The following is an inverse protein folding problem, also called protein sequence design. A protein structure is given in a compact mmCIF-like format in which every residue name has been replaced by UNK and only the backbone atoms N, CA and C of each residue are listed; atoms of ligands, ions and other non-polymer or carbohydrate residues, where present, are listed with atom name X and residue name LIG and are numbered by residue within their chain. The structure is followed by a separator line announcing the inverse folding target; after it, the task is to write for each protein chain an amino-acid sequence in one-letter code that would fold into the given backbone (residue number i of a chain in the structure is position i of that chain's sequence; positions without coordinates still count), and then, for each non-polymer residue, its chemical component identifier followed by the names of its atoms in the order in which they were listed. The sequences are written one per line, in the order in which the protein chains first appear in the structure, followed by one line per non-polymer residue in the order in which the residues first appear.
data_IF_479405921078
#
_entry.id   IF_479405921078
#
_cell.length_a   1.000
_cell.length_b   1.000
_cell.length_c   1.000
_cell.angle_alpha   90.00
_cell.angle_beta   90.00
_cell.angle_gamma   90.00
#
_symmetry.space_group_name_H-M   'P 1'
#
loop_
_entity.id
_entity.type
_entity.pdbx_description
1 polymer ?
#
# COMPACT_ATOMS: atom_id res chain seq x y z
N UNK A 1 8.42 0.24 -29.12
CA UNK A 1 8.23 1.29 -28.22
C UNK A 1 6.73 1.92 -28.64
N UNK A 2 6.55 2.03 -29.29
CA UNK A 2 4.97 2.53 -29.42
C UNK A 2 4.15 1.48 -28.90
N UNK A 3 3.90 -0.13 -28.45
CA UNK A 3 3.31 -1.13 -28.60
C UNK A 3 3.79 -1.01 -27.03
N UNK A 4 4.84 -0.41 -25.89
CA UNK A 4 5.18 -0.69 -24.71
C UNK A 4 4.35 0.71 -23.89
N UNK A 5 4.81 2.18 -24.67
CA UNK A 5 3.82 3.11 -24.36
C UNK A 5 2.34 2.94 -24.47
N UNK A 6 1.86 2.57 -25.54
CA UNK A 6 0.15 2.00 -25.26
C UNK A 6 -0.55 1.42 -24.10
N UNK A 7 0.63 0.02 -23.70
CA UNK A 7 0.34 -0.82 -22.83
C UNK A 7 0.16 -0.20 -21.64
N UNK A 8 1.44 0.78 -21.61
CA UNK A 8 0.86 1.60 -19.81
C UNK A 8 -0.27 2.78 -19.71
N UNK A 9 -0.14 3.22 -21.00
CA UNK A 9 -1.24 4.08 -20.95
C UNK A 9 -3.05 3.23 -20.99
N UNK A 10 -2.88 2.08 -21.58
CA UNK A 10 -4.12 1.27 -21.38
C UNK A 10 -4.18 0.37 -20.04
N UNK A 11 -2.66 -0.04 -19.23
CA UNK A 11 -3.07 -0.32 -17.68
C UNK A 11 -3.81 0.85 -16.81
N UNK A 12 -2.71 2.06 -17.14
CA UNK A 12 -3.05 3.26 -15.89
C UNK A 12 -4.32 3.44 -16.36
N UNK A 13 -5.06 4.07 -17.81
CA UNK A 13 -6.68 3.79 -17.73
C UNK A 13 -7.47 2.91 -16.79
N UNK A 14 -7.14 1.78 -16.99
CA UNK A 14 -7.73 0.46 -16.40
C UNK A 14 -7.49 0.88 -14.81
N UNK A 15 -6.34 0.97 -14.00
CA UNK A 15 -6.76 1.29 -12.83
C UNK A 15 -7.44 2.29 -11.95
N UNK A 16 -7.15 3.94 -13.19
CA UNK A 16 -8.26 4.82 -12.44
C UNK A 16 -9.59 4.75 -12.76
N UNK A 17 -9.69 3.80 -13.54
CA UNK A 17 -11.49 3.19 -13.84
C UNK A 17 -11.80 2.62 -12.27
N UNK A 18 -11.21 1.46 -12.22
CA UNK A 18 -10.76 0.86 -11.27
C UNK A 18 -11.07 1.50 -9.91
N UNK A 19 -10.56 2.41 -9.64
CA UNK A 19 -10.15 3.87 -8.65
C UNK A 19 -11.25 4.51 -8.53
N UNK A 20 -11.97 4.99 -9.92
CA UNK A 20 -13.47 5.86 -9.53
C UNK A 20 -14.52 4.84 -9.59
N UNK A 21 -14.73 3.49 -9.54
CA UNK A 21 -15.67 2.50 -9.09
C UNK A 21 -15.33 2.39 -7.54
N UNK A 22 -14.40 2.16 -7.22
CA UNK A 22 -13.83 1.06 -5.84
C UNK A 22 -14.37 1.95 -4.81
N UNK A 23 -13.32 4.08 -5.08
CA UNK A 23 -13.46 4.93 -3.78
C UNK A 23 -15.11 5.14 -3.24
N UNK A 24 -16.39 5.43 -4.34
CA UNK A 24 -17.83 5.99 -3.48
C UNK A 24 -18.06 4.46 -3.37
N UNK A 25 -17.43 3.39 -3.66
CA UNK A 25 -18.57 2.16 -3.27
C UNK A 25 -17.76 1.71 -1.68
N UNK A 26 -16.89 1.86 -1.40
CA UNK A 26 -15.67 1.58 -0.27
C UNK A 26 -16.32 2.79 0.41
N UNK A 27 -16.76 4.06 0.25
CA UNK A 27 -17.08 4.97 1.35
C UNK A 27 -18.93 4.66 2.02
N UNK A 28 -19.35 4.43 0.65
CA UNK A 28 -20.57 3.57 1.10
C UNK A 28 -20.73 2.71 1.76
N UNK A 29 -20.16 1.88 1.35
CA UNK A 29 -20.17 0.51 2.51
C UNK A 29 -19.65 1.00 3.89
N UNK A 30 -18.35 1.39 4.19
CA UNK A 30 -17.79 2.17 5.28
C UNK A 30 -18.88 2.69 6.37
N UNK A 31 -19.86 4.02 5.45
CA UNK A 31 -21.33 3.93 6.36
C UNK A 31 -21.82 3.47 7.07
N UNK A 32 -22.54 2.03 6.01
CA UNK A 32 -23.55 1.07 6.60
C UNK A 32 -22.61 0.07 7.53
N UNK A 33 -21.37 -0.19 7.64
CA UNK A 33 -20.85 -1.08 8.72
C UNK A 33 -20.50 -0.02 9.83
N UNK A 34 -20.05 1.15 9.59
CA UNK A 34 -20.27 2.01 11.17
C UNK A 34 -21.41 1.92 11.79
N UNK A 35 -22.37 1.88 10.92
CA UNK A 35 -23.73 1.88 12.00
C UNK A 35 -24.22 0.84 12.52
N UNK A 36 -23.42 -0.40 12.48
CA UNK A 36 -23.76 -2.04 12.82
C UNK A 36 -22.53 -2.52 13.56
N UNK A 37 -21.40 -2.97 13.13
CA UNK A 37 -20.51 -2.99 13.54
C UNK A 37 -19.21 -2.66 14.20
N UNK A 38 -19.01 -1.78 15.43
CA UNK A 38 -18.13 -1.44 15.63
C UNK A 38 -17.06 -2.56 16.18
N UNK A 39 -17.72 -3.81 16.82
CA UNK A 39 -16.90 -4.86 16.86
C UNK A 39 -16.08 -5.55 15.70
N UNK A 40 -16.56 -5.30 14.41
CA UNK A 40 -16.25 -5.83 13.66
C UNK A 40 -14.62 -5.00 13.55
N UNK A 41 -15.27 -3.75 13.34
CA UNK A 41 -14.12 -2.54 12.94
C UNK A 41 -12.65 -2.66 14.25
N UNK A 42 -13.25 -3.12 15.36
CA UNK A 42 -11.93 -3.34 16.40
C UNK A 42 -11.16 -4.22 15.60
N UNK A 43 -11.78 -5.56 15.80
CA UNK A 43 -11.05 -7.12 15.18
C UNK A 43 -10.65 -6.41 13.81
N UNK A 44 -10.86 -6.20 12.84
CA UNK A 44 -10.44 -5.63 11.90
C UNK A 44 -9.07 -4.99 11.98
N UNK A 45 -9.44 -3.90 12.59
CA UNK A 45 -8.27 -2.70 12.77
C UNK A 45 -7.06 -3.44 13.14
N UNK A 46 -7.13 -4.43 14.01
CA UNK A 46 -6.21 -4.97 15.30
C UNK A 46 -5.46 -6.00 13.69
N UNK A 47 -6.07 -6.59 12.39
CA UNK A 47 -5.32 -7.09 11.07
C UNK A 47 -5.07 -6.14 10.10
N UNK A 48 -5.19 -5.44 10.45
CA UNK A 48 -4.93 -4.35 9.40
C UNK A 48 -3.83 -3.64 9.83
N UNK A 49 -3.39 -3.83 10.81
CA UNK A 49 -1.81 -3.30 11.27
C UNK A 49 -1.14 -4.68 10.44
N UNK A 50 -1.35 -5.51 10.35
CA UNK A 50 -0.70 -6.92 9.09
C UNK A 50 -0.37 -5.85 7.57
N UNK A 51 -1.22 -5.30 7.32
CA UNK A 51 -0.90 -4.97 5.75
C UNK A 51 0.57 -4.27 5.44
N UNK A 52 1.32 -3.67 6.25
CA UNK A 52 2.47 -3.57 6.00
C UNK A 52 3.22 -4.81 5.80
N UNK A 53 3.01 -5.75 6.54
CA UNK A 53 3.94 -6.98 5.97
C UNK A 53 3.34 -7.33 4.46
N UNK A 54 2.12 -7.76 4.51
CA UNK A 54 1.96 -7.75 2.89
C UNK A 54 1.97 -6.85 2.23
N UNK A 55 2.21 -5.26 2.12
CA UNK A 55 3.11 -4.61 0.84
C UNK A 55 4.59 -5.05 0.78
N UNK A 56 5.08 -5.38 2.02
CA UNK A 56 6.70 -5.24 1.56
C UNK A 56 6.90 -6.86 0.64
N UNK A 57 5.80 -7.81 1.10
CA UNK A 57 6.08 -9.19 0.78
C UNK A 57 5.56 -9.22 -0.62
N UNK A 58 4.17 -8.25 -0.93
CA UNK A 58 3.99 -8.12 -2.38
C UNK A 58 5.20 -7.42 -3.21
N UNK A 59 5.79 -6.34 -2.39
CA UNK A 59 6.97 -5.63 -3.41
C UNK A 59 8.15 -6.10 -3.59
N UNK A 60 8.78 -7.55 -2.83
CA UNK A 60 9.73 -8.27 -2.85
C UNK A 60 9.38 -9.49 -3.96
N UNK A 61 8.22 -10.35 -4.00
CA UNK A 61 7.42 -10.95 -5.08
C UNK A 61 7.81 -10.35 -6.38
N UNK A 62 7.12 -9.71 -5.82
CA UNK A 62 6.93 -8.63 -7.98
C UNK A 62 8.56 -8.14 -8.23
N UNK A 63 9.20 -7.72 -7.35
CA UNK A 63 10.48 -7.22 -7.85
C UNK A 63 11.33 -8.47 -8.52
N UNK A 64 11.36 -9.86 -7.64
CA UNK A 64 12.34 -11.13 -8.15
C UNK A 64 11.11 -11.35 -9.42
N UNK A 65 9.90 -11.31 -9.51
CA UNK A 65 9.45 -11.58 -11.01
C UNK A 65 9.63 -10.82 -11.93
N UNK A 66 9.97 -9.68 -11.63
CA UNK A 66 10.58 -8.47 -12.88
C UNK A 66 11.66 -8.42 -13.50
N UNK A 67 12.80 -8.95 -12.33
CA UNK A 67 14.02 -9.18 -12.78
C UNK A 67 13.78 -10.75 -13.80
N UNK A 68 13.84 -11.59 -13.11
CA UNK A 68 13.74 -12.72 -13.68
C UNK A 68 12.91 -12.75 -15.72
N UNK A 69 11.71 -11.73 -15.50
CA UNK A 69 11.19 -11.84 -16.79
C UNK A 69 11.86 -10.72 -17.37
N UNK A 70 12.79 -9.43 -16.50
CA UNK A 70 13.73 -8.80 -17.84
C UNK A 70 15.11 -9.12 -18.30
N UNK A 71 15.09 -10.39 -17.74
CA UNK A 71 16.61 -11.74 -17.86
C UNK A 71 15.90 -12.60 -19.39
N UNK A 72 14.60 -12.79 -19.04
CA UNK A 72 14.16 -13.32 -20.28
C UNK A 72 13.83 -15.09 -19.91
N UNK A 73 14.44 -15.53 -18.36
CA UNK A 73 15.06 -16.71 -18.24
C UNK A 73 13.31 -16.85 -17.41
N UNK A 74 12.84 -17.69 -17.78
CA UNK A 74 11.30 -18.39 -17.88
C UNK A 74 11.36 -19.45 -16.78
N UNK A 75 12.64 -20.50 -16.71
CA UNK A 75 12.94 -21.21 -15.69
C UNK A 75 12.75 -20.98 -14.03
N UNK A 76 13.42 -19.71 -14.17
CA UNK A 76 13.77 -18.65 -13.43
C UNK A 76 12.44 -18.44 -12.59
N UNK A 77 11.78 -18.20 -13.60
CA UNK A 77 10.39 -16.90 -13.20
C UNK A 77 9.66 -18.41 -12.57
N UNK A 78 9.50 -19.61 -12.95
CA UNK A 78 8.65 -20.73 -12.29
C UNK A 78 9.13 -20.77 -10.82
N UNK A 79 10.44 -20.87 -10.91
CA UNK A 79 11.02 -20.70 -9.00
C UNK A 79 11.00 -19.92 -8.30
N UNK A 80 11.25 -18.98 -8.69
CA UNK A 80 10.69 -17.53 -8.07
C UNK A 80 9.26 -17.54 -7.57
N UNK A 81 8.56 -17.71 -8.67
CA UNK A 81 6.83 -18.30 -8.42
C UNK A 81 6.49 -18.98 -7.25
N UNK A 82 7.29 -20.29 -7.30
CA UNK A 82 7.15 -21.57 -6.50
C UNK A 82 7.44 -21.25 -5.10
N UNK A 83 8.91 -20.65 -5.03
CA UNK A 83 9.23 -20.62 -3.75
C UNK A 83 8.49 -19.15 -3.18
N UNK A 84 8.24 -18.15 -3.78
CA UNK A 84 6.81 -17.25 -3.23
C UNK A 84 5.83 -17.63 -2.61
N UNK A 85 5.34 -19.09 -3.20
CA UNK A 85 3.51 -19.35 -2.65
C UNK A 85 4.74 -20.05 -1.28
N UNK A 86 5.11 -20.85 -1.29
CA UNK A 86 5.77 -21.76 -0.08
C UNK A 86 6.49 -20.54 0.84
N UNK A 87 6.91 -19.47 0.82
CA UNK A 87 7.17 -18.60 1.91
C UNK A 87 5.89 -17.87 2.20
N UNK A 88 4.82 -17.74 0.96
CA UNK A 88 3.83 -16.93 1.51
C UNK A 88 2.67 -17.61 2.50
N UNK A 89 2.91 -19.09 2.29
CA UNK A 89 2.02 -20.09 3.05
C UNK A 89 3.01 -20.12 4.16
N UNK A 90 4.14 -20.31 4.42
CA UNK A 90 5.07 -21.00 5.62
C UNK A 90 4.61 -19.60 6.44
N UNK A 91 4.77 -18.08 6.03
CA UNK A 91 3.85 -17.00 6.68
C UNK A 91 2.68 -16.88 7.39
N UNK A 92 1.74 -17.28 6.38
CA UNK A 92 0.56 -17.13 6.42
C UNK A 92 0.13 -18.34 7.83
N UNK A 93 0.60 -19.43 7.87
CA UNK A 93 0.88 -20.33 8.73
C UNK A 93 1.17 -19.58 10.10
N UNK A 94 2.61 -19.11 10.14
CA UNK A 94 3.36 -18.07 11.30
C UNK A 94 2.23 -16.89 11.58
N UNK A 95 1.67 -16.18 11.07
CA UNK A 95 0.99 -14.88 11.21
C UNK A 95 -0.64 -15.80 12.33
N UNK A 96 -1.07 -16.68 11.37
CA UNK A 96 -1.81 -17.37 11.98
C UNK A 96 -1.92 -17.86 12.95
N UNK A 97 -0.81 -18.14 13.94
CA UNK A 97 -0.35 -19.32 14.86
C UNK A 97 -0.14 -17.83 15.83
N UNK A 98 0.63 -16.99 15.34
CA UNK A 98 0.60 -15.95 16.29
C UNK A 98 -1.13 -14.94 16.58
N UNK A 99 -1.90 -15.29 15.75
CA UNK A 99 -2.77 -14.44 16.04
C UNK A 99 -3.72 -15.18 16.46
N UNK A 100 -3.49 -16.27 16.51
CA UNK A 100 -4.13 -17.50 17.45
C UNK A 100 -4.26 -17.86 18.76
N UNK A 101 -2.55 -17.48 19.23
CA UNK A 101 -2.06 -17.22 20.48
C UNK A 101 -2.30 -15.52 20.90
N UNK A 102 -1.01 -15.22 20.51
CA UNK A 102 -0.72 -13.84 21.23
C UNK A 102 -1.78 -12.87 20.63
N UNK A 103 -2.76 -13.10 19.54
CA UNK A 103 -3.76 -12.19 19.43
C UNK A 103 -4.70 -12.59 20.06
N UNK A 104 -5.61 -13.71 20.29
CA UNK A 104 -6.91 -14.31 20.89
C UNK A 104 -6.38 -13.88 22.62
N UNK A 105 -5.46 -13.94 23.41
CA UNK A 105 -4.98 -13.89 24.00
C UNK A 105 -5.19 -12.11 24.57
N UNK A 106 -4.55 -11.11 24.00
CA UNK A 106 -4.97 -9.35 23.45
C UNK A 106 -6.43 -9.49 23.01
N UNK A 107 -7.46 -10.16 23.00
CA UNK A 107 -8.72 -10.36 21.86
C UNK A 107 -9.43 -10.32 23.63
N UNK A 108 -9.07 -11.17 24.18
CA UNK A 108 -10.12 -11.62 25.29
C UNK A 108 -9.26 -10.78 26.71
N UNK A 109 -8.33 -10.33 26.88
CA UNK A 109 -8.22 -9.83 28.26
C UNK A 109 -8.04 -7.73 27.75
N UNK A 110 -8.11 -7.54 26.86
CA UNK A 110 -7.67 -6.24 26.40
C UNK A 110 -8.70 -5.52 26.10
N UNK A 111 -9.55 -6.02 25.13
CA UNK A 111 -10.49 -5.45 24.30
C UNK A 111 -11.84 -5.58 25.45
N UNK A 112 -12.67 -4.18 25.05
CA UNK A 112 -13.85 -4.38 25.81
C UNK A 112 -14.89 -4.59 25.01
N UNK A 113 -15.43 -5.85 24.98
CA UNK A 113 -16.53 -6.28 23.81
C UNK A 113 -17.57 -6.60 25.16
N UNK A 114 -18.81 -6.04 24.41
CA UNK A 114 -20.52 -6.17 25.52
C UNK A 114 -20.37 -7.71 25.31
N UNK A 115 -20.78 -8.33 26.20
CA UNK A 115 -21.00 -9.84 27.10
C UNK A 115 -21.71 -10.29 26.09
N UNK A 116 -22.79 -9.38 25.86
CA UNK A 116 -23.97 -9.72 24.42
C UNK A 116 -23.24 -10.42 23.60
N UNK A 117 -22.42 -9.97 22.68
CA UNK A 117 -21.82 -10.17 21.59
C UNK A 117 -20.12 -10.66 21.49
N UNK A 118 -20.12 -11.42 22.82
CA UNK A 118 -18.50 -11.70 23.21
C UNK A 118 -18.46 -13.15 22.70
N UNK A 119 -18.56 -13.92 22.45
CA UNK A 119 -18.96 -15.28 21.40
C UNK A 119 -19.19 -14.48 19.85
N UNK A 120 -20.21 -14.21 19.77
CA UNK A 120 -19.89 -13.44 17.92
C UNK A 120 -18.56 -13.02 17.60
N UNK A 121 -18.34 -12.02 18.51
CA UNK A 121 -17.03 -11.76 18.51
C UNK A 121 -15.67 -12.65 18.12
N UNK A 122 -15.95 -13.81 19.06
CA UNK A 122 -14.96 -14.54 19.08
C UNK A 122 -14.96 -15.49 17.78
N UNK A 123 -16.08 -15.84 17.27
CA UNK A 123 -16.11 -16.20 16.06
C UNK A 123 -15.71 -15.55 15.00
N UNK A 124 -16.24 -14.62 14.78
CA UNK A 124 -15.72 -13.38 13.95
C UNK A 124 -13.91 -13.10 14.08
N UNK A 125 -13.22 -13.28 14.60
CA UNK A 125 -12.07 -12.87 15.19
C UNK A 125 -11.56 -14.29 14.18
N UNK A 126 -11.66 -15.63 14.79
CA UNK A 126 -11.09 -16.83 14.50
C UNK A 126 -11.62 -16.31 12.78
N UNK A 127 -12.39 -16.27 11.85
CA UNK A 127 -12.60 -15.98 10.44
C UNK A 127 -12.23 -15.21 9.80
N UNK A 128 -11.82 -13.97 10.56
CA UNK A 128 -10.96 -13.16 10.31
C UNK A 128 -9.65 -13.14 10.28
N UNK A 129 -8.93 -14.24 11.40
CA UNK A 129 -7.79 -14.78 11.30
C UNK A 129 -7.84 -15.41 9.98
N UNK A 130 -8.09 -16.47 9.76
CA UNK A 130 -8.20 -17.23 8.33
C UNK A 130 -8.16 -16.25 7.10
N UNK A 131 -8.90 -15.59 6.92
CA UNK A 131 -9.75 -14.80 5.82
C UNK A 131 -7.91 -13.70 5.72
N UNK A 132 -7.25 -13.41 6.50
CA UNK A 132 -5.98 -12.46 6.53
C UNK A 132 -5.03 -13.67 6.35
N UNK A 133 -5.08 -14.81 6.69
CA UNK A 133 -4.03 -15.68 5.95
C UNK A 133 -4.30 -15.98 3.89
N UNK A 134 -5.70 -16.10 4.10
CA UNK A 134 -5.77 -16.40 2.41
C UNK A 134 -5.35 -15.11 1.95
N UNK A 135 -5.46 -14.38 2.09
CA UNK A 135 -4.81 -13.01 1.63
C UNK A 135 -3.66 -13.22 1.40
N UNK A 136 -2.37 -13.45 2.44
CA UNK A 136 -1.56 -13.75 2.01
C UNK A 136 -1.10 -14.72 1.08
N UNK A 137 -1.59 -15.73 1.07
CA UNK A 137 -1.43 -17.10 0.13
C UNK A 137 -1.69 -16.24 -1.09
N UNK A 138 -2.68 -15.35 -1.51
CA UNK A 138 -2.80 -14.90 -2.93
C UNK A 138 -2.07 -13.77 -3.61
N UNK A 139 -0.86 -13.12 -2.58
CA UNK A 139 -0.03 -12.70 -3.13
C UNK A 139 0.77 -12.98 -4.33
N UNK A 140 1.46 -14.19 -4.20
CA UNK A 140 2.02 -14.74 -5.24
C UNK A 140 1.59 -14.44 -6.65
N UNK A 141 -0.20 -15.08 -6.47
CA UNK A 141 -0.72 -14.91 -8.15
C UNK A 141 -0.73 -13.46 -8.47
N UNK A 142 -0.91 -12.65 -7.20
CA UNK A 142 -1.61 -10.99 -7.51
C UNK A 142 -0.12 -10.31 -7.90
N UNK A 143 1.36 -10.83 -7.23
CA UNK A 143 2.22 -9.99 -8.05
C UNK A 143 2.97 -10.76 -9.37
N UNK A 144 2.21 -11.47 -9.40
CA UNK A 144 2.65 -12.40 -11.26
C UNK A 144 1.80 -11.37 -12.21
N UNK A 145 0.14 -11.44 -11.90
CA UNK A 145 -0.53 -10.14 -13.24
C UNK A 145 0.36 -9.34 -12.70
N UNK A 146 0.32 -8.52 -11.89
CA UNK A 146 0.94 -6.91 -12.06
C UNK A 146 2.57 -7.06 -13.10
N UNK A 147 3.42 -8.08 -12.85
CA UNK A 147 4.62 -8.36 -13.51
C UNK A 147 4.31 -8.89 -14.64
N UNK A 148 3.68 -9.54 -15.26
CA UNK A 148 3.10 -9.38 -16.59
C UNK A 148 2.28 -8.74 -17.11
N UNK A 149 2.46 -7.60 -16.37
CA UNK A 149 1.44 -6.66 -16.51
C UNK A 149 -0.16 -6.35 -17.54
N UNK A 150 -0.39 -7.57 -16.87
CA UNK A 150 -1.93 -8.27 -17.12
C UNK A 150 -3.20 -7.02 -15.77
N UNK A 151 -2.48 -5.97 -16.13
CA UNK A 151 -3.40 -4.89 -15.14
C UNK A 151 -4.84 -4.52 -15.15
N UNK A 152 -5.50 -4.97 -16.83
CA UNK A 152 -7.06 -5.10 -16.93
C UNK A 152 -7.55 -5.87 -16.15
N UNK A 153 -6.90 -7.32 -15.63
CA UNK A 153 -7.57 -8.13 -14.91
C UNK A 153 -7.54 -8.26 -13.96
N UNK A 154 -6.23 -7.68 -13.25
CA UNK A 154 -6.46 -6.92 -12.23
C UNK A 154 -7.58 -5.75 -11.28
N UNK A 155 -7.33 -5.07 -12.37
CA UNK A 155 -8.48 -3.75 -12.22
C UNK A 155 -10.28 -4.56 -12.32
N UNK A 156 -10.47 -5.19 -13.26
CA UNK A 156 -12.39 -5.89 -13.20
C UNK A 156 -11.75 -6.90 -12.23
N UNK A 157 -10.96 -7.66 -11.64
CA UNK A 157 -11.36 -8.72 -10.13
C UNK A 157 -11.39 -7.52 -8.87
N UNK A 158 -10.71 -6.58 -8.79
CA UNK A 158 -10.80 -5.43 -7.89
C UNK A 158 -11.93 -5.09 -7.79
N UNK A 159 -12.48 -4.57 -8.91
CA UNK A 159 -13.91 -4.37 -8.91
C UNK A 159 -15.26 -5.37 -8.37
N UNK A 160 -14.84 -6.25 -8.78
CA UNK A 160 -15.59 -7.71 -8.70
C UNK A 160 -15.58 -7.88 -6.96
N UNK A 161 -14.68 -7.68 -6.83
CA UNK A 161 -14.49 -7.67 -5.57
C UNK A 161 -15.02 -6.84 -4.28
N UNK A 162 -15.00 -5.27 -5.11
CA UNK A 162 -15.50 -4.20 -4.25
C UNK A 162 -17.17 -4.28 -4.08
N UNK A 163 -17.39 -4.70 -5.25
CA UNK A 163 -19.16 -4.78 -5.19
C UNK A 163 -19.64 -5.86 -4.84
N UNK A 164 -18.66 -7.47 -4.48
CA UNK A 164 -19.39 -8.39 -3.76
C UNK A 164 -18.90 -8.26 -2.51
N UNK A 165 -18.20 -7.15 -1.84
CA UNK A 165 -18.18 -6.73 -0.58
C UNK A 165 -19.43 -6.09 -0.19
N UNK A 166 -19.53 -4.86 -1.58
CA UNK A 166 -21.07 -4.54 -1.13
C UNK A 166 -21.97 -5.29 -1.17
N UNK A 167 -22.15 -6.27 -2.12
CA UNK A 167 -23.45 -7.12 -1.68
C UNK A 167 -23.26 -8.24 -0.44
N UNK A 168 -22.31 -8.59 0.10
CA UNK A 168 -22.50 -8.70 1.56
C UNK A 168 -22.88 -7.76 2.56
N UNK A 169 -23.21 -7.02 2.74
CA UNK A 169 -24.06 -5.69 3.28
C UNK A 169 -25.12 -5.91 3.24
N UNK A 170 -25.64 -5.99 2.01
CA UNK A 170 -26.94 -6.09 1.37
C UNK A 170 -27.69 -7.29 2.16
N UNK A 171 -26.80 -8.34 1.98
CA UNK A 171 -27.50 -9.82 2.84
C UNK A 171 -28.09 -9.44 3.97
N UNK A 172 -26.98 -8.81 4.94
CA UNK A 172 -27.41 -8.33 6.52
C UNK A 172 -28.43 -7.50 6.77
N UNK A 173 -29.32 -7.51 5.91
CA UNK A 173 -30.65 -6.92 5.86
C UNK A 173 -32.27 -7.96 5.54
N UNK A 174 -31.38 -8.84 5.35
CA UNK A 174 -32.27 -10.17 5.18
C UNK A 174 -31.90 -10.85 6.35
N UNK A 175 -30.68 -10.90 7.12
CA UNK A 175 -30.63 -12.28 7.77
C UNK A 175 -31.25 -11.49 9.31
N UNK A 176 -31.99 -11.55 10.11
CA UNK A 176 -32.38 -11.72 11.41
C UNK A 176 -31.75 -12.14 12.62
N UNK A 177 -30.84 -12.89 12.62
CA UNK A 177 -29.76 -13.14 13.86
C UNK A 177 -28.37 -12.79 13.32
N UNK A 178 -27.80 -13.20 14.05
CA UNK A 178 -26.34 -13.13 14.11
C UNK A 178 -25.48 -12.70 12.68
N UNK A 179 -25.61 -11.28 12.50
CA UNK A 179 -25.25 -10.80 11.46
C UNK A 179 -24.22 -10.48 11.07
N UNK A 180 -23.22 -10.19 12.64
CA UNK A 180 -22.03 -9.92 12.93
C UNK A 180 -21.27 -11.39 12.08
N UNK A 181 -21.30 -12.58 12.67
CA UNK A 181 -21.24 -13.89 11.82
C UNK A 181 -21.07 -14.00 10.32
N UNK A 182 -22.30 -13.72 10.29
CA UNK A 182 -22.82 -13.97 8.79
C UNK A 182 -21.56 -12.90 7.49
N UNK A 183 -21.50 -11.71 8.05
CA UNK A 183 -20.77 -10.83 7.61
C UNK A 183 -19.38 -11.13 7.26
N UNK A 184 -19.05 -11.85 8.35
CA UNK A 184 -17.68 -12.31 8.56
C UNK A 184 -17.10 -13.41 7.73
N UNK A 185 -18.05 -14.58 7.87
CA UNK A 185 -18.63 -15.76 6.92
C UNK A 185 -18.34 -15.52 5.22
N UNK A 186 -19.60 -14.28 5.39
CA UNK A 186 -19.85 -13.79 3.46
C UNK A 186 -18.26 -13.41 3.13
N UNK A 187 -17.86 -11.69 3.91
CA UNK A 187 -16.05 -11.84 3.52
C UNK A 187 -15.10 -13.06 3.45
N UNK A 188 -15.10 -13.99 3.82
CA UNK A 188 -14.41 -15.28 4.01
C UNK A 188 -14.66 -15.78 2.35
N UNK A 189 -15.90 -16.07 2.28
CA UNK A 189 -16.21 -16.93 0.74
C UNK A 189 -15.98 -15.89 -0.11
N UNK A 190 -15.85 -14.33 -0.17
CA UNK A 190 -15.30 -13.60 -1.47
C UNK A 190 -14.17 -13.52 -1.30
N UNK A 191 -13.10 -13.82 0.00
CA UNK A 191 -11.91 -14.01 -0.28
C UNK A 191 -11.13 -15.48 -0.97
N UNK A 192 -12.02 -16.90 -0.69
CA UNK A 192 -11.71 -17.78 -1.32
C UNK A 192 -12.02 -17.65 -2.58
N UNK A 193 -13.19 -17.42 -3.19
CA UNK A 193 -13.45 -17.34 -4.81
C UNK A 193 -12.52 -16.20 -5.26
N UNK A 194 -11.99 -15.08 -4.62
CA UNK A 194 -11.15 -14.36 -5.11
C UNK A 194 -9.53 -15.15 -5.19
N UNK A 195 -9.23 -16.22 -4.28
CA UNK A 195 -8.07 -16.69 -4.20
C UNK A 195 -8.54 -17.43 -5.31
N UNK A 196 -9.40 -18.75 -5.83
CA UNK A 196 -9.63 -19.25 -6.76
C UNK A 196 -9.43 -18.90 -8.11
N UNK A 197 -10.34 -17.63 -8.52
CA UNK A 197 -9.99 -16.79 -9.61
C UNK A 197 -8.92 -16.18 -9.76
N UNK A 198 -7.55 -16.01 -8.93
CA UNK A 198 -6.42 -15.58 -9.21
C UNK A 198 -5.22 -16.66 -9.34
N UNK A 199 -5.94 -17.58 -8.72
CA UNK A 199 -4.97 -18.99 -9.01
C UNK A 199 -5.07 -19.60 -10.46
N UNK A 200 -6.37 -20.03 -10.72
CA UNK A 200 -7.02 -20.38 -12.04
C UNK A 200 -6.85 -19.43 -13.12
N UNK A 201 -7.17 -17.80 -13.42
CA UNK A 201 -5.95 -17.54 -14.42
C UNK A 201 -4.53 -17.54 -14.15
N UNK A 202 -3.64 -17.31 -13.04
CA UNK A 202 -2.49 -17.81 -13.22
C UNK A 202 -2.06 -18.81 -14.12
N UNK A 203 -2.87 -19.82 -13.55
CA UNK A 203 -2.34 -20.70 -14.11
C UNK A 203 -2.58 -21.41 -15.71
N UNK A 204 -3.49 -20.63 -16.31
CA UNK A 204 -4.34 -20.35 -17.40
C UNK A 204 -3.24 -19.68 -18.81
N UNK A 205 -3.18 -18.68 -18.11
CA UNK A 205 -2.40 -17.53 -18.99
C UNK A 205 -1.09 -17.77 -18.67
N UNK A 206 0.01 -18.34 -17.68
CA UNK A 206 1.68 -18.02 -17.30
C UNK A 206 2.21 -19.49 -17.30
N UNK A 207 3.00 -19.87 -18.02
CA UNK A 207 3.35 -21.36 -17.98
C UNK A 207 4.31 -21.15 -16.84
N UNK A 208 4.81 -20.45 -16.43
CA UNK A 208 5.58 -20.16 -15.53
C UNK A 208 4.60 -20.11 -14.05
N UNK A 209 3.74 -20.08 -14.32
CA UNK A 209 2.88 -19.85 -12.80
C UNK A 209 2.39 -21.30 -12.47
N UNK A 210 2.96 -22.40 -12.93
CA UNK A 210 2.94 -23.74 -12.08
C UNK A 210 3.64 -23.76 -11.02
N UNK A 211 3.04 -24.47 -9.88
CA UNK A 211 3.63 -24.39 -8.67
C UNK A 211 4.38 -26.05 -8.59
N UNK A 212 5.84 -25.94 -8.44
CA UNK A 212 6.98 -26.95 -8.72
C UNK A 212 7.47 -27.15 -7.65
N UNK A 213 7.08 -27.89 -6.51
CA UNK A 213 8.43 -28.28 -5.34
C UNK A 213 9.89 -28.04 -5.72
N UNK A 214 10.27 -26.90 -5.45
CA UNK A 214 11.61 -26.41 -5.84
C UNK A 214 12.27 -25.83 -4.56
N UNK A 215 12.60 -26.02 -3.86
CA UNK A 215 13.69 -25.81 -3.13
C UNK A 215 15.07 -25.07 -3.16
N UNK A 216 15.30 -23.84 -2.86
CA UNK A 216 16.47 -23.16 -3.24
C UNK A 216 16.72 -22.14 -2.02
N UNK A 217 17.63 -22.79 -1.30
CA UNK A 217 18.27 -21.65 0.53
C UNK A 217 18.75 -20.39 -0.19
N UNK A 218 19.09 -20.13 -1.17
CA UNK A 218 20.11 -19.26 -2.01
C UNK A 218 18.83 -18.20 -2.17
N UNK A 219 17.94 -18.34 -2.80
CA UNK A 219 16.56 -17.64 -3.46
C UNK A 219 15.54 -17.69 -2.02
N UNK A 220 15.67 -18.18 -1.38
CA UNK A 220 14.55 -18.41 0.16
C UNK A 220 15.30 -17.27 0.74
N UNK A 221 17.20 -16.86 0.80
CA UNK A 221 17.45 -15.87 1.83
C UNK A 221 17.67 -14.75 1.08
N UNK A 222 17.74 -14.46 0.02
CA UNK A 222 17.63 -13.08 -0.63
C UNK A 222 16.36 -12.93 -0.61
N UNK A 223 15.53 -13.22 -1.04
CA UNK A 223 13.55 -13.03 -0.93
C UNK A 223 13.47 -12.12 0.47
N UNK A 224 13.76 -13.31 1.65
CA UNK A 224 14.00 -12.38 2.68
C UNK A 224 14.61 -11.22 3.09
N UNK A 225 15.65 -11.45 2.83
CA UNK A 225 16.70 -10.12 3.17
C UNK A 225 16.01 -9.27 2.29
N UNK A 226 15.53 -9.50 1.33
CA UNK A 226 15.02 -7.73 0.62
C UNK A 226 13.66 -7.55 1.25
N UNK A 227 12.77 -8.78 1.53
CA UNK A 227 11.91 -8.62 2.19
C UNK A 227 11.58 -7.74 3.68
N UNK A 228 13.09 -8.24 4.74
CA UNK A 228 13.37 -7.87 5.90
C UNK A 228 13.57 -6.03 5.74
N UNK A 229 14.23 -5.94 4.79
CA UNK A 229 14.81 -4.48 4.70
C UNK A 229 13.56 -3.58 3.64
N UNK A 230 12.59 -4.22 2.56
CA UNK A 230 11.60 -3.15 2.64
C UNK A 230 10.22 -2.86 3.52
N UNK A 231 10.33 -4.11 4.70
CA UNK A 231 9.60 -4.37 5.66
C UNK A 231 10.26 -3.24 6.86
N UNK A 232 11.03 -2.80 6.85
CA UNK A 232 11.87 -2.07 7.99
C UNK A 232 11.52 -0.55 7.38
N UNK A 233 11.54 -0.54 5.94
CA UNK A 233 11.09 0.66 5.38
C UNK A 233 9.93 1.35 5.50
N UNK A 234 9.07 0.32 5.17
CA UNK A 234 7.80 -0.04 5.86
C UNK A 234 7.32 0.93 7.33
N UNK A 235 8.20 0.16 8.32
CA UNK A 235 7.73 0.32 9.45
C UNK A 235 8.29 1.88 9.85
N UNK A 236 9.38 1.85 9.57
CA UNK A 236 10.00 3.60 9.40
C UNK A 236 8.90 4.39 8.74
N UNK A 237 8.43 4.42 7.95
CA UNK A 237 7.16 5.02 7.02
C UNK A 237 6.26 5.32 8.37
N UNK A 238 5.51 4.03 8.73
CA UNK A 238 4.36 4.41 9.18
C UNK A 238 4.61 4.80 10.87
N UNK A 239 6.13 4.68 11.52
CA UNK A 239 6.48 5.13 12.95
C UNK A 239 6.21 7.09 12.33
N UNK A 240 6.71 6.96 11.07
CA UNK A 240 7.00 8.78 11.39
C UNK A 240 5.62 9.14 11.25
N UNK A 241 4.59 8.74 10.33
CA UNK A 241 3.59 9.29 10.64
C UNK A 241 2.58 9.09 12.09
N UNK A 242 2.34 8.22 12.17
CA UNK A 242 1.97 7.74 13.67
C UNK A 242 2.76 8.65 15.24
N UNK A 243 4.07 8.71 14.63
CA UNK A 243 4.86 9.30 15.49
C UNK A 243 4.47 10.94 15.67
N UNK A 244 4.20 11.45 14.40
CA UNK A 244 3.76 12.67 14.41
C UNK A 244 2.14 13.20 14.58
N UNK A 245 1.79 12.39 14.86
CA UNK A 245 0.05 12.26 15.29
C UNK A 245 0.19 12.30 17.00
N UNK A 246 1.05 11.15 17.57
CA UNK A 246 1.19 11.30 18.82
C UNK A 246 1.92 12.63 19.44
N UNK A 247 3.18 13.36 18.82
CA UNK A 247 3.59 14.58 18.73
C UNK A 247 2.60 16.03 18.97
N UNK A 248 1.76 15.53 18.09
CA UNK A 248 0.70 17.09 17.82
C UNK A 248 -0.02 16.45 19.12
N UNK A 249 -0.72 15.52 18.91
CA UNK A 249 -1.57 15.36 20.85
C UNK A 249 -0.81 15.09 21.91
N UNK A 250 0.41 15.06 22.04
CA UNK A 250 1.10 15.63 22.90
C UNK A 250 1.12 17.45 23.33
N UNK A 251 1.46 17.86 22.43
CA UNK A 251 1.54 19.40 22.29
C UNK A 251 0.73 20.45 22.03
N UNK A 252 -0.42 19.86 21.38
CA UNK A 252 -1.25 20.68 20.89
C UNK A 252 -2.56 19.50 21.08
N UNK A 253 -4.00 20.28 20.56
CA UNK A 253 -4.98 19.95 21.28
C UNK A 253 -5.92 18.78 20.17
N UNK A 254 -6.67 17.97 20.45
CA UNK A 254 -7.41 16.79 19.88
C UNK A 254 -7.62 17.68 18.34
N UNK A 255 -8.31 19.07 18.46
CA UNK A 255 -8.49 19.57 17.19
C UNK A 255 -7.59 19.88 16.05
N UNK A 256 -6.43 20.10 16.72
CA UNK A 256 -5.28 20.12 15.72
C UNK A 256 -5.17 18.52 15.12
N UNK A 257 -4.54 17.87 15.98
CA UNK A 257 -4.93 16.50 15.13
C UNK A 257 -6.25 16.26 14.13
N UNK A 258 -7.12 16.31 14.93
CA UNK A 258 -8.44 16.34 13.86
C UNK A 258 -8.60 17.05 12.37
N UNK A 259 -7.73 17.91 12.62
CA UNK A 259 -7.25 18.90 11.24
C UNK A 259 -6.17 18.18 10.51
N UNK A 260 -5.05 17.58 10.92
CA UNK A 260 -3.83 16.84 9.95
C UNK A 260 -5.13 15.62 9.71
N UNK A 261 -5.71 14.67 10.23
CA UNK A 261 -6.80 13.72 10.02
C UNK A 261 -7.31 14.27 8.74
N UNK A 262 -7.89 15.31 8.57
CA UNK A 262 -8.85 15.95 7.23
C UNK A 262 -7.86 16.29 6.53
N UNK A 263 -6.55 16.56 6.78
CA UNK A 263 -5.46 16.72 5.45
C UNK A 263 -4.93 15.41 4.92
N UNK A 264 -4.87 14.63 5.78
CA UNK A 264 -4.30 12.82 5.26
C UNK A 264 -5.57 12.27 4.35
N UNK A 265 -7.01 12.81 4.76
CA UNK A 265 -7.70 12.21 3.78
C UNK A 265 -7.33 12.57 2.16
N UNK A 266 -7.40 14.17 2.28
CA UNK A 266 -6.91 15.09 1.11
C UNK A 266 -6.05 13.99 0.42
N UNK A 267 -5.15 13.93 1.11
CA UNK A 267 -3.57 13.80 0.71
C UNK A 267 -3.68 12.17 0.14
N UNK A 268 -4.35 11.02 0.72
CA UNK A 268 -4.76 9.79 0.05
C UNK A 268 -5.25 9.82 -0.76
N UNK A 269 -6.31 10.49 -1.29
CA UNK A 269 -6.92 10.54 -2.22
C UNK A 269 -6.49 11.07 -3.47
N UNK A 270 -5.54 12.18 -3.15
CA UNK A 270 -4.38 12.88 -4.48
C UNK A 270 -3.43 12.20 -4.49
N UNK A 271 -2.81 11.20 -3.60
CA UNK A 271 -1.84 10.35 -4.02
C UNK A 271 -2.04 9.31 -5.00
N UNK A 272 -3.29 8.64 -4.81
CA UNK A 272 -3.78 7.71 -5.71
C UNK A 272 -3.92 7.63 -6.63
N UNK A 273 -3.74 8.86 -7.44
CA UNK A 273 -3.71 9.21 -8.89
C UNK A 273 -2.49 8.78 -9.22
N UNK A 274 -1.48 9.54 -8.52
CA UNK A 274 0.19 9.21 -9.26
C UNK A 274 0.20 7.39 -8.88
N UNK A 275 0.14 7.05 -7.62
CA UNK A 275 0.18 5.78 -7.18
C UNK A 275 0.03 5.13 -8.26
N UNK A 276 -1.28 4.96 -8.68
CA UNK A 276 -1.98 4.07 -9.86
C UNK A 276 -0.77 4.13 -11.47
N UNK A 277 -0.73 5.46 -11.76
CA UNK A 277 0.22 5.72 -13.08
C UNK A 277 1.72 5.25 -12.52
N UNK A 278 2.21 5.22 -11.71
CA UNK A 278 3.56 4.67 -10.95
C UNK A 278 3.40 3.09 -10.68
N UNK A 279 2.77 2.39 -10.51
CA UNK A 279 2.43 0.80 -10.60
C UNK A 279 2.18 0.15 -11.91
N UNK A 280 1.81 0.62 -12.84
CA UNK A 280 1.73 0.86 -14.18
C UNK A 280 2.71 0.93 -14.82
N UNK A 281 3.97 1.78 -14.97
CA UNK A 281 4.89 1.72 -15.01
C UNK A 281 6.08 0.95 -14.67
N UNK A 282 6.05 0.63 -13.53
CA UNK A 282 6.95 0.07 -12.57
C UNK A 282 7.65 -1.71 -13.02
N UNK A 283 6.67 -2.28 -13.69
CA UNK A 283 7.50 -3.50 -14.06
C UNK A 283 8.38 -3.59 -14.92
N UNK A 284 8.03 -2.09 -16.07
CA UNK A 284 8.90 -1.73 -17.15
C UNK A 284 9.97 -1.38 -17.01
N UNK A 285 10.36 -0.69 -15.73
CA UNK A 285 11.17 0.08 -15.22
C UNK A 285 12.00 -0.97 -14.90
N UNK A 286 11.61 -2.35 -14.62
CA UNK A 286 12.43 -2.99 -13.52
C UNK A 286 13.14 -4.23 -14.40
N UNK A 287 12.24 -4.40 -15.58
CA UNK A 287 12.64 -5.09 -16.36
C UNK A 287 13.15 -5.23 -17.69
N UNK A 288 13.41 -3.60 -18.02
CA UNK A 288 14.15 -2.31 -18.93
C UNK A 288 15.43 -2.73 -18.24
N UNK A 289 15.77 -2.39 -17.28
CA UNK A 289 17.10 -2.47 -16.63
C UNK A 289 18.13 -3.89 -16.45
N UNK A 290 17.15 -4.74 -16.12
CA UNK A 290 17.90 -5.98 -16.30
C UNK A 290 17.52 -6.62 -17.74
N UNK A 291 17.25 -6.42 -18.89
CA UNK A 291 17.27 -6.75 -19.93
C UNK A 291 18.63 -6.61 -21.06
N UNK A 292 19.03 -5.17 -20.24
CA UNK A 292 20.22 -4.78 -20.55
C UNK A 292 19.67 -3.32 -21.19
N UNK A 293 18.59 -2.91 -21.89
CA UNK A 293 18.48 -1.63 -22.48
C UNK A 293 17.88 -0.27 -22.02
N UNK A 294 19.30 0.36 -21.85
CA UNK A 294 19.12 1.17 -20.48
C UNK A 294 19.27 2.23 -20.91
N UNK A 295 18.93 2.46 -22.35
CA UNK A 295 18.78 3.16 -22.81
C UNK A 295 16.38 3.70 -22.93
N UNK A 296 15.91 2.55 -22.74
CA UNK A 296 14.70 2.53 -21.77
C UNK A 296 14.33 2.52 -20.85
N UNK A 297 15.31 2.57 -19.74
CA UNK A 297 15.31 2.03 -18.78
C UNK A 297 15.24 3.79 -18.10
N UNK A 298 16.11 4.52 -18.65
CA UNK A 298 16.17 6.08 -18.23
C UNK A 298 15.42 6.81 -18.56
N UNK A 299 14.69 6.32 -20.48
CA UNK A 299 13.18 6.89 -20.61
C UNK A 299 12.37 6.81 -19.91
N UNK A 300 12.53 5.93 -19.55
CA UNK A 300 10.85 5.20 -18.36
C UNK A 300 11.30 6.27 -17.43
N UNK A 301 12.18 6.26 -16.81
CA UNK A 301 12.61 6.69 -14.94
C UNK A 301 12.30 8.55 -15.74
N UNK A 302 13.00 9.00 -16.40
CA UNK A 302 12.25 10.11 -16.26
C UNK A 302 10.84 10.93 -17.04
N UNK A 303 10.77 10.08 -17.81
CA UNK A 303 8.91 10.26 -18.20
C UNK A 303 8.30 9.82 -17.37
N UNK A 304 8.34 8.93 -16.65
CA UNK A 304 7.62 8.73 -15.53
C UNK A 304 7.58 9.74 -14.34
N UNK A 305 8.69 9.83 -13.99
CA UNK A 305 8.97 11.41 -13.39
C UNK A 305 7.88 12.70 -13.57
N UNK A 306 8.18 12.99 -14.76
CA UNK A 306 7.79 14.38 -15.08
C UNK A 306 6.61 14.00 -15.23
N UNK A 307 5.62 12.81 -16.18
CA UNK A 307 4.41 12.43 -15.84
C UNK A 307 3.66 12.51 -14.72
N UNK A 308 4.02 11.92 -13.47
CA UNK A 308 3.51 11.57 -12.63
C UNK A 308 3.56 13.39 -11.79
N UNK A 309 4.68 14.06 -11.95
CA UNK A 309 4.66 15.59 -11.17
C UNK A 309 3.62 16.23 -11.92
N UNK A 310 3.15 16.31 -13.54
CA UNK A 310 2.10 16.99 -13.89
C UNK A 310 0.93 16.44 -14.20
N UNK A 311 0.43 14.93 -14.05
CA UNK A 311 -0.65 14.77 -13.20
C UNK A 311 -0.91 15.75 -12.23
N UNK A 312 -0.35 15.49 -10.97
CA UNK A 312 -0.26 15.68 -9.86
C UNK A 312 -0.71 17.33 -9.90
N UNK A 313 0.18 17.80 -10.57
CA UNK A 313 0.27 19.39 -11.02
C UNK A 313 -0.63 19.82 -11.48
N UNK A 314 -1.69 19.44 -12.37
CA UNK A 314 -3.22 19.61 -12.62
C UNK A 314 -4.30 19.44 -11.75
N UNK A 315 -4.13 18.54 -10.72
CA UNK A 315 -5.03 18.45 -9.72
C UNK A 315 -4.46 19.18 -8.51
N UNK A 316 -3.08 19.44 -7.88
CA UNK A 316 -2.78 19.97 -6.54
C UNK A 316 -3.01 21.56 -6.65
N UNK A 317 -2.45 22.01 -7.88
CA UNK A 317 -2.24 23.37 -7.82
C UNK A 317 -3.71 24.15 -7.70
N UNK A 318 -4.98 23.48 -8.45
CA UNK A 318 -6.19 24.53 -8.75
C UNK A 318 -6.70 24.22 -7.42
N UNK A 319 -6.45 23.21 -6.20
CA UNK A 319 -7.01 22.73 -5.18
C UNK A 319 -6.16 23.58 -4.32
N UNK A 320 -4.78 23.97 -4.34
CA UNK A 320 -3.59 24.96 -3.27
C UNK A 320 -4.65 26.01 -3.40
N UNK A 321 -5.16 26.72 -4.59
CA UNK A 321 -5.24 27.72 -4.43
C UNK A 321 -6.68 28.33 -4.00
N UNK A 322 -7.90 27.06 -4.41
CA UNK A 322 -9.37 27.27 -3.53
C UNK A 322 -9.24 26.22 -2.33
N UNK A 323 -8.43 25.76 -1.79
CA UNK A 323 -8.49 25.18 -0.76
C UNK A 323 -9.54 25.64 0.35
N UNK A 324 -9.32 26.22 0.79
CA UNK A 324 -10.48 27.43 1.63
C UNK A 324 -11.39 27.14 1.79
N UNK A 325 -12.61 27.74 0.44
CA UNK A 325 -13.49 27.26 -0.08
C UNK A 325 -13.81 25.57 -0.12
N UNK A 326 -13.16 24.92 -0.80
CA UNK A 326 -13.50 23.46 -1.12
C UNK A 326 -14.02 22.86 0.42
N UNK A 327 -13.02 23.03 1.34
CA UNK A 327 -12.82 22.90 2.32
C UNK A 327 -13.90 23.00 3.60
N UNK A 328 -14.97 24.43 3.49
CA UNK A 328 -15.56 24.95 3.54
C UNK A 328 -17.17 24.41 2.83
N UNK A 329 -16.84 23.86 1.92
CA UNK A 329 -18.39 23.48 1.29
C UNK A 329 -18.36 21.55 2.00
N UNK A 330 -16.87 21.33 2.27
CA UNK A 330 -17.03 19.54 2.51
C UNK A 330 -17.21 19.34 4.39
N UNK A 331 -16.84 20.21 5.14
CA UNK A 331 -16.71 20.33 6.11
C UNK A 331 -17.62 21.36 7.15
N UNK A 332 -18.92 21.21 7.80
CA UNK A 332 -19.69 21.76 8.93
C UNK A 332 -19.19 22.86 9.20
N UNK A 333 -17.60 22.52 9.77
CA UNK A 333 -16.82 23.27 11.05
C UNK A 333 -15.27 22.64 10.84
N UNK A 334 -14.62 23.83 10.18
CA UNK A 334 -13.16 24.10 9.57
C UNK A 334 -11.85 24.02 10.47
N UNK A 335 -11.39 22.78 11.55
CA UNK A 335 -10.45 22.86 12.36
C UNK A 335 -9.67 23.80 11.97
N UNK A 336 -8.72 24.66 13.15
CA UNK A 336 -7.74 25.38 12.71
C UNK A 336 -6.35 24.61 12.16
N UNK A 337 -5.88 25.16 11.35
CA UNK A 337 -5.30 24.38 10.44
C UNK A 337 -5.19 23.57 9.66
N UNK A 338 -6.43 23.29 9.11
CA UNK A 338 -6.64 22.01 8.13
C UNK A 338 -6.58 22.69 6.90
N UNK A 339 -6.63 24.39 6.41
CA UNK A 339 -6.30 24.36 5.07
C UNK A 339 -4.63 24.56 4.86
N UNK A 340 -3.95 24.65 6.15
CA UNK A 340 -2.69 25.00 6.10
C UNK A 340 -1.67 23.47 5.44
N UNK A 341 -2.58 22.69 6.65
CA UNK A 341 -2.26 20.94 6.55
C UNK A 341 -2.54 20.45 4.94
N UNK A 342 -3.61 20.91 4.85
CA UNK A 342 -3.89 20.47 3.12
C UNK A 342 -2.72 21.11 1.89
N UNK A 343 -3.08 22.48 2.12
CA UNK A 343 -1.62 22.88 1.20
C UNK A 343 0.08 22.62 1.33
N UNK A 344 0.58 22.33 2.34
CA UNK A 344 1.35 21.96 2.22
C UNK A 344 1.41 20.53 2.21
N UNK A 345 0.58 19.25 2.33
CA UNK A 345 0.36 18.27 2.06
C UNK A 345 0.88 17.89 0.57
N UNK A 346 -0.35 19.12 -0.39
CA UNK A 346 -0.18 18.50 -1.93
C UNK A 346 1.14 19.09 -2.43
N UNK A 347 2.07 20.10 -1.67
CA UNK A 347 3.66 20.54 -1.80
C UNK A 347 4.08 19.27 -1.24
N UNK A 348 4.04 18.79 -0.67
CA UNK A 348 5.24 17.73 -0.34
C UNK A 348 4.66 16.25 -1.73
N UNK A 349 3.27 16.21 -1.84
CA UNK A 349 3.16 15.36 -3.03
C UNK A 349 3.57 15.77 -4.48
N UNK A 350 3.68 16.78 -4.70
CA UNK A 350 4.36 17.61 -5.70
C UNK A 350 6.10 17.18 -5.64
N UNK A 351 6.40 17.01 -4.97
CA UNK A 351 7.85 16.48 -4.26
C UNK A 351 8.13 15.13 -4.65
N UNK A 352 7.22 14.15 -3.92
CA UNK A 352 7.29 12.97 -4.16
C UNK A 352 7.02 12.07 -5.25
N UNK A 353 6.25 13.19 -6.17
CA UNK A 353 5.67 12.85 -7.20
C UNK A 353 6.83 12.40 -8.58
N UNK A 354 7.57 13.48 -8.35
CA UNK A 354 9.52 13.08 -8.76
C UNK A 354 10.01 11.68 -8.26
N UNK A 355 9.71 11.37 -7.06
CA UNK A 355 10.77 10.57 -6.47
C UNK A 355 10.10 8.98 -6.24
N UNK A 356 9.04 8.85 -7.23
CA UNK A 356 8.41 6.99 -7.29
C UNK A 356 9.52 6.36 -8.43
N UNK A 357 9.43 6.97 -9.76
CA UNK A 357 10.30 6.12 -10.16
C UNK A 357 11.94 6.17 -10.25
N UNK A 358 12.52 7.34 -9.09
CA UNK A 358 13.65 7.24 -8.88
C UNK A 358 13.43 5.98 -7.24
N UNK A 359 12.69 6.26 -6.55
CA UNK A 359 12.69 4.94 -5.55
C UNK A 359 12.72 3.31 -6.53
N UNK A 360 12.21 3.26 -6.82
CA UNK A 360 11.65 1.75 -7.62
C UNK A 360 13.33 1.53 -8.47
N UNK A 361 13.97 2.33 -8.99
CA UNK A 361 15.18 2.33 -9.50
C UNK A 361 16.05 2.63 -8.63
N UNK A 362 16.14 2.65 -7.33
CA UNK A 362 16.92 2.53 -6.59
C UNK A 362 17.13 1.18 -5.94
N UNK A 363 15.81 0.87 -5.51
CA UNK A 363 15.58 -0.21 -5.05
C UNK A 363 15.64 -1.46 -6.04
N UNK A 364 15.99 -1.61 -7.10
CA UNK A 364 16.13 -2.45 -8.50
C UNK A 364 17.73 -2.18 -8.78
N UNK A 365 18.59 -1.57 -8.86
CA UNK A 365 19.70 -1.04 -9.34
C UNK A 365 20.79 -1.72 -7.88
N UNK A 366 20.33 -1.05 -6.81
CA UNK A 366 21.30 -1.16 -5.53
C UNK A 366 21.54 -2.40 -4.56
N UNK A 367 22.42 -2.08 -3.66
CA UNK A 367 22.35 -2.88 -2.14
C UNK A 367 20.95 -2.26 -1.43
N UNK A 368 19.79 -3.00 -1.24
CA UNK A 368 19.00 -2.34 -0.97
C UNK A 368 19.11 -2.16 0.82
N UNK A 369 19.91 -2.73 1.47
CA UNK A 369 20.19 -2.69 2.61
C UNK A 369 20.85 -1.53 2.91
N UNK A 370 21.33 -0.98 2.50
CA UNK A 370 22.50 0.29 2.27
C UNK A 370 21.16 1.52 2.23
N UNK A 371 20.68 1.54 0.94
CA UNK A 371 19.79 2.56 0.52
C UNK A 371 18.33 2.38 1.50
N UNK A 372 18.02 1.69 1.91
CA UNK A 372 16.90 1.32 2.84
C UNK A 372 17.14 1.64 4.08
N UNK A 373 18.41 1.26 4.54
CA UNK A 373 18.76 2.24 5.94
C UNK A 373 18.60 3.37 6.00
N UNK A 374 19.80 3.87 4.97
CA UNK A 374 20.11 5.56 4.69
C UNK A 374 18.51 6.29 4.98
N UNK A 375 17.66 6.34 3.95
CA UNK A 375 15.92 6.41 3.69
C UNK A 375 15.30 6.33 4.31
N UNK A 376 15.22 5.38 5.56
CA UNK A 376 14.66 4.89 6.54
C UNK A 376 14.87 6.04 8.07
N UNK A 377 16.04 6.09 8.30
CA UNK A 377 16.79 6.95 9.19
C UNK A 377 16.45 8.39 8.79
N UNK A 378 16.22 8.84 7.43
CA UNK A 378 15.67 10.22 7.14
C UNK A 378 14.78 10.42 7.36
N UNK A 379 13.62 9.57 7.47
CA UNK A 379 12.51 9.02 6.86
C UNK A 379 12.17 9.49 8.90
N UNK A 380 12.76 8.75 9.74
CA UNK A 380 12.66 8.31 10.99
C UNK A 380 12.92 9.58 11.96
N UNK A 381 14.38 10.46 11.35
CA UNK A 381 14.54 11.91 11.45
C UNK A 381 13.33 13.29 11.95
N UNK A 382 12.23 12.87 10.93
CA UNK A 382 10.91 13.75 11.61
C UNK A 382 10.23 13.62 13.06
N UNK A 383 10.56 12.62 13.68
CA UNK A 383 10.55 12.28 15.08
C UNK A 383 10.83 13.45 15.93
N UNK A 384 12.19 13.44 16.10
CA UNK A 384 13.34 14.13 16.99
C UNK A 384 13.35 15.33 16.43
N UNK A 385 13.35 15.54 15.03
CA UNK A 385 13.18 17.24 14.65
C UNK A 385 11.97 17.68 15.46
N UNK A 386 10.80 17.38 14.79
CA UNK A 386 9.22 17.87 15.24
C UNK A 386 9.16 17.83 16.71
N UNK A 387 9.65 16.65 17.53
CA UNK A 387 9.57 16.86 19.25
C UNK A 387 10.36 18.25 19.48
N UNK A 388 11.62 18.45 18.70
CA UNK A 388 12.64 19.46 19.34
C UNK A 388 11.95 21.13 18.73
N UNK A 389 11.52 21.16 17.75
CA UNK A 389 10.58 22.28 17.41
C UNK A 389 9.78 22.54 18.19
N UNK A 390 8.63 21.62 18.66
CA UNK A 390 7.18 22.10 19.38
C UNK A 390 7.95 22.25 20.57
N UNK A 391 8.80 21.80 21.70
CA UNK A 391 8.88 21.90 22.87
C UNK A 391 9.85 23.10 22.75
N UNK A 392 10.53 24.34 21.45
CA UNK A 392 10.79 25.75 21.66
C UNK A 392 9.48 26.30 21.47
N UNK A 393 8.40 26.00 21.12
CA UNK A 393 7.08 26.70 21.11
C UNK A 393 6.66 26.74 19.44
N UNK A 394 7.21 25.84 18.55
CA UNK A 394 6.72 26.39 17.30
C UNK A 394 5.25 25.76 16.87
N UNK A 395 4.78 26.65 15.83
CA UNK A 395 2.95 26.35 15.08
C UNK A 395 3.07 24.64 14.88
N UNK A 396 1.88 24.08 15.13
CA UNK A 396 1.60 22.88 14.71
C UNK A 396 2.42 22.13 13.08
N UNK A 397 2.14 23.28 12.43
CA UNK A 397 2.25 23.59 10.72
C UNK A 397 3.37 23.36 10.87
N UNK A 398 4.48 23.08 11.36
CA UNK A 398 6.32 23.03 11.38
C UNK A 398 6.50 21.42 10.80
N UNK A 399 5.26 20.64 11.54
CA UNK A 399 4.95 18.78 12.00
C UNK A 399 5.17 18.51 9.87
N UNK A 400 4.29 19.44 8.94
CA UNK A 400 4.42 19.03 7.53
C UNK A 400 5.66 19.84 6.91
N UNK A 401 6.19 21.01 7.45
CA UNK A 401 7.39 21.53 6.62
C UNK A 401 8.85 20.93 6.98
N UNK A 402 8.60 20.33 8.12
CA UNK A 402 9.89 19.08 8.27
C UNK A 402 10.12 18.13 7.73
N UNK A 403 8.33 17.54 7.29
CA UNK A 403 8.45 16.36 6.43
C UNK A 403 8.27 16.41 4.80
N UNK A 404 8.47 17.72 4.34
CA UNK A 404 8.69 18.34 3.17
C UNK A 404 10.00 18.62 3.13
N UNK A 405 10.67 18.81 4.01
CA UNK A 405 12.51 19.05 3.68
C UNK A 405 13.25 17.74 3.78
N UNK A 406 12.71 17.08 4.54
CA UNK A 406 12.75 15.77 4.52
C UNK A 406 12.92 14.54 3.87
N UNK A 407 12.00 14.68 3.19
CA UNK A 407 11.22 14.41 1.56
C UNK A 407 12.28 14.82 0.01
N UNK A 408 12.15 16.65 0.50
CA UNK A 408 13.22 16.72 -0.44
C UNK A 408 15.18 16.38 -0.68
N UNK A 409 15.33 16.28 1.05
CA UNK A 409 16.42 15.74 1.16
C UNK A 409 17.09 14.31 0.61
N UNK A 410 15.76 13.21 1.34
CA UNK A 410 15.58 11.82 0.21
C UNK A 410 15.69 11.82 -0.75
N UNK A 411 14.98 13.29 -1.81
CA UNK A 411 14.92 13.06 -3.43
C UNK A 411 16.57 13.29 -3.77
N UNK A 412 16.79 14.53 -3.15
CA UNK A 412 18.41 14.30 -3.58
C UNK A 412 19.26 13.90 -3.37
N UNK A 413 19.07 12.65 -2.17
CA UNK A 413 20.28 11.54 -2.17
C UNK A 413 19.51 10.26 -3.14
N UNK A 414 18.32 10.38 -3.58
CA UNK A 414 17.80 9.32 -4.44
C UNK A 414 19.01 9.64 -6.12
N UNK A 415 18.56 10.94 -6.14
CA UNK A 415 19.58 11.43 -7.88
C UNK A 415 20.79 11.12 -7.29
N UNK A 416 21.72 11.52 -6.18
CA UNK A 416 22.92 11.18 -6.25
C UNK A 416 23.33 10.18 -6.00
N UNK A 417 22.59 8.69 -5.37
CA UNK A 417 22.82 6.87 -5.63
C UNK A 417 22.47 6.74 -6.53
N UNK A 418 21.48 6.60 -7.89
CA UNK A 418 21.85 6.46 -8.89
C UNK A 418 22.56 7.14 -10.30
N UNK A 419 22.93 8.31 -9.42
CA UNK A 419 23.99 8.89 -10.33
C UNK A 419 25.52 8.34 -10.56
N UNK A 420 25.42 7.85 -8.98
CA UNK A 420 26.76 6.66 -8.83
C UNK A 420 26.40 5.63 -9.31
N UNK A 421 25.18 5.19 -9.17
CA UNK A 421 25.40 3.46 -9.75
C UNK A 421 25.34 3.57 -11.23
N UNK A 422 24.47 4.79 -12.10
CA UNK A 422 23.99 3.91 -13.52
C UNK A 422 24.33 5.03 -14.31
N UNK A 423 25.44 6.18 -13.96
CA UNK A 423 25.63 7.00 -14.57
C UNK A 423 24.49 8.19 -14.92
N UNK A 424 23.52 8.09 -13.76
CA UNK A 424 22.17 9.03 -14.21
C UNK A 424 22.44 9.94 -14.60
N UNK A 425 22.24 10.99 -15.47
CA UNK A 425 22.60 12.26 -16.43
C UNK A 425 22.01 13.20 -15.01
#
# INVERSE_FOLDING_TARGET
MQSSNKRIARNTLMLYIRTFVMMPVSLYTSRIILEVFGVYNVVGGFIALLSFINSAMTKATQRFLNVELGKGNHDRVSRVYSMSLLIHFAIAVFIGFVLETVGLYFFETKLNIPLETQDAARVVYHISVVTACLHFIRIPDESSIIAYERMSFFAYVSIIEVMAKLGTVFLLFWAEDNRLVLYAVALMTVGILLNIIYAIYCKRNFTTCRFRFYFDRKLLKEMLFFSSWSLFGGIAHVASIQGISILLNIFFTVAVNAAMGVASQVFSAVNTLVTNFQKAVQPQIVQSYFSGDKSRFLELVFRSSKFSYFLLFFVAYPLILICRPVVELWLVCVPQYTVQFIQLYLIFLLIDALSGSLWVSSETIGNIAKYQFTVSSMIIMNIPIIYVLFKFGCSPVYAVIVRIAINFITHCYRIFYLKHKVNFP
#
